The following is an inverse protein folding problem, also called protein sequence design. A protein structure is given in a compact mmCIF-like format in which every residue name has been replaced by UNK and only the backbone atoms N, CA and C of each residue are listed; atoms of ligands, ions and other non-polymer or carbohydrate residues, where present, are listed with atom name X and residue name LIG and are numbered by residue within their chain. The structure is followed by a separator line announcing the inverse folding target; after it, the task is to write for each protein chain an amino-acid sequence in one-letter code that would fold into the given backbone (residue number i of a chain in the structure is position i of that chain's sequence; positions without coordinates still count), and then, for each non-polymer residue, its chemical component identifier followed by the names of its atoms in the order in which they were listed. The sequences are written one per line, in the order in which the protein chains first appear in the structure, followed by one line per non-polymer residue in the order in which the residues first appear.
data_IF_679738217237
#
_entry.id   IF_679738217237
#
_cell.length_a   1.000
_cell.length_b   1.000
_cell.length_c   1.000
_cell.angle_alpha   90.00
_cell.angle_beta   90.00
_cell.angle_gamma   90.00
#
_symmetry.space_group_name_H-M   'P 1'
#
loop_
_entity.id
_entity.type
_entity.pdbx_description
1 polymer ?
#
# COMPACT_ATOMS: atom_id res chain seq x y z
N UNK A 1 6.76 10.28 -16.77
CA UNK A 1 6.25 10.52 -15.33
C UNK A 1 6.75 11.10 -14.69
N UNK A 2 6.06 12.24 -14.10
CA UNK A 2 6.95 13.01 -12.69
C UNK A 2 6.56 12.09 -11.43
N UNK A 3 7.59 11.84 -10.40
CA UNK A 3 7.56 11.06 -9.21
C UNK A 3 7.75 12.33 -8.56
N UNK A 4 6.82 12.37 -7.34
CA UNK A 4 6.78 12.88 -5.84
C UNK A 4 6.32 11.34 -4.47
N UNK A 5 7.37 12.11 -3.87
CA UNK A 5 7.21 11.16 -2.71
C UNK A 5 6.73 12.07 -1.69
N UNK A 6 5.96 11.16 -0.49
CA UNK A 6 6.29 11.23 0.97
C UNK A 6 6.59 10.27 1.74
N UNK A 7 6.77 10.77 3.23
CA UNK A 7 7.13 9.43 4.14
C UNK A 7 7.73 10.10 5.12
N UNK A 8 8.31 9.32 6.35
CA UNK A 8 8.70 9.67 7.93
C UNK A 8 9.65 10.51 7.98
N UNK A 9 10.72 10.61 6.34
CA UNK A 9 11.54 11.71 6.31
C UNK A 9 12.23 11.19 4.87
N UNK A 10 12.65 12.63 4.35
CA UNK A 10 13.25 13.05 3.01
C UNK A 10 14.43 11.83 2.97
N UNK A 11 14.66 11.21 1.82
CA UNK A 11 15.49 10.55 1.48
C UNK A 11 16.74 11.06 1.30
N UNK A 12 18.05 11.28 1.32
CA UNK A 12 18.73 12.25 0.72
C UNK A 12 19.10 11.75 -1.27
N UNK A 13 19.22 10.56 -1.01
CA UNK A 13 19.77 9.66 -2.37
C UNK A 13 18.50 9.62 -2.95
N UNK A 14 17.44 10.16 -2.33
CA UNK A 14 16.19 9.78 -3.62
C UNK A 14 15.98 10.73 -4.90
N UNK A 15 16.03 10.73 -6.26
CA UNK A 15 16.15 11.52 -7.19
C UNK A 15 14.61 12.19 -7.51
N UNK A 16 13.84 12.27 -6.77
CA UNK A 16 12.45 12.48 -6.47
C UNK A 16 12.31 13.44 -5.65
N UNK A 17 11.14 14.50 -5.97
CA UNK A 17 10.64 15.94 -5.41
C UNK A 17 9.96 14.96 -3.89
N UNK A 18 10.36 15.62 -2.73
CA UNK A 18 9.89 15.29 -1.47
C UNK A 18 8.91 16.29 -1.50
N UNK A 19 7.20 15.35 -0.94
CA UNK A 19 6.35 16.95 -0.72
C UNK A 19 5.57 15.91 1.13
N UNK A 20 6.54 16.98 1.95
CA UNK A 20 6.14 16.57 3.52
C UNK A 20 5.00 16.54 3.88
N UNK A 21 3.77 17.19 2.75
CA UNK A 21 2.46 16.82 3.48
C UNK A 21 1.48 15.90 2.42
N UNK A 22 1.32 15.35 3.20
CA UNK A 22 0.13 13.95 2.45
C UNK A 22 -0.65 14.62 1.04
N UNK A 23 -1.95 15.18 1.81
CA UNK A 23 -2.56 15.87 1.44
C UNK A 23 -2.48 17.01 -0.18
N UNK A 24 -1.29 17.52 -0.19
CA UNK A 24 -0.95 18.35 -0.91
C UNK A 24 -0.10 17.61 -2.48
N UNK A 25 0.49 16.01 -1.64
CA UNK A 25 1.02 14.97 -2.28
C UNK A 25 -0.37 14.44 -3.38
N UNK A 26 -1.43 13.79 -2.77
CA UNK A 26 -2.59 13.85 -3.08
C UNK A 26 -3.25 14.94 -4.01
N UNK A 27 -3.34 15.68 -4.08
CA UNK A 27 -3.36 17.05 -4.98
C UNK A 27 -2.83 16.71 -6.44
N UNK A 28 -1.37 17.12 -6.16
CA UNK A 28 -0.48 16.62 -7.26
C UNK A 28 -0.34 15.53 -8.22
N UNK A 29 -1.34 14.88 -7.79
CA UNK A 29 -1.28 12.92 -8.34
C UNK A 29 -2.21 12.50 -9.08
N UNK A 30 -1.94 12.03 -10.48
CA UNK A 30 -2.76 11.54 -11.28
C UNK A 30 -2.75 10.11 -10.82
N UNK A 31 -1.87 9.77 -10.10
CA UNK A 31 -2.42 8.44 -9.35
C UNK A 31 -1.47 8.30 -7.95
N UNK A 32 -1.88 8.24 -6.81
CA UNK A 32 -1.29 7.80 -5.82
C UNK A 32 -1.23 6.71 -5.33
N UNK A 33 -0.18 5.93 -5.34
CA UNK A 33 0.97 4.27 -4.74
C UNK A 33 1.15 4.72 -3.28
N UNK A 34 0.37 3.61 -2.61
CA UNK A 34 0.48 3.62 -1.24
C UNK A 34 1.03 2.51 -1.22
N UNK A 35 2.81 2.74 -0.57
CA UNK A 35 3.60 1.73 -0.74
C UNK A 35 4.13 1.99 0.99
N UNK A 36 3.53 2.32 1.76
CA UNK A 36 3.97 2.95 3.80
C UNK A 36 3.83 1.11 4.42
N UNK A 37 4.77 1.14 5.64
CA UNK A 37 4.75 0.16 6.46
C UNK A 37 3.68 0.38 6.84
N UNK A 38 2.92 -1.11 7.02
CA UNK A 38 1.71 -1.34 7.68
C UNK A 38 2.15 -1.70 9.20
N UNK A 39 1.26 -0.36 9.56
CA UNK A 39 1.87 -0.36 11.41
C UNK A 39 0.41 0.24 11.78
N UNK A 40 0.18 0.31 13.17
CA UNK A 40 -0.81 0.95 14.26
C UNK A 40 -0.56 2.44 13.89
N UNK A 41 -0.22 3.39 13.48
CA UNK A 41 0.43 5.09 13.52
C UNK A 41 0.29 5.00 11.91
N UNK A 42 0.09 3.91 10.66
CA UNK A 42 -0.56 4.10 9.88
C UNK A 42 -1.81 3.98 9.25
N UNK A 43 -2.92 3.58 10.27
CA UNK A 43 -3.99 3.22 9.86
C UNK A 43 -5.04 4.12 9.72
N UNK A 44 -5.53 4.12 8.03
CA UNK A 44 -6.16 4.92 7.71
C UNK A 44 -5.28 6.17 7.80
N UNK A 45 -4.06 6.26 7.32
CA UNK A 45 -3.22 7.40 6.79
C UNK A 45 -3.65 7.73 5.20
N UNK A 46 -4.58 7.13 4.21
CA UNK A 46 -4.83 7.63 3.62
C UNK A 46 -6.54 7.82 4.00
N UNK A 47 -6.94 8.83 4.30
CA UNK A 47 -8.07 9.21 4.68
C UNK A 47 -8.99 10.16 3.76
N UNK A 48 -10.60 10.27 4.44
CA UNK A 48 -11.51 10.63 3.18
C UNK A 48 -10.81 11.98 2.97
N UNK A 49 -10.20 13.06 3.19
CA UNK A 49 -9.78 13.80 3.25
C UNK A 49 -8.09 13.85 2.04
N UNK A 50 -7.34 12.60 2.42
CA UNK A 50 -6.46 12.39 0.97
C UNK A 50 -6.79 11.80 -0.10
N UNK A 51 -8.13 11.52 0.02
CA UNK A 51 -8.83 10.63 -1.36
C UNK A 51 -9.51 11.77 -1.83
N UNK A 52 -10.26 12.55 -1.07
CA UNK A 52 -10.73 13.74 -1.87
C UNK A 52 -9.79 14.70 -2.77
N UNK A 53 -8.75 14.67 -1.77
CA UNK A 53 -7.51 15.70 -2.51
C UNK A 53 -6.66 15.10 -3.63
N UNK A 54 -6.95 13.81 -3.79
CA UNK A 54 -6.51 13.17 -4.79
C UNK A 54 -7.31 13.25 -5.91
N UNK A 55 -9.44 13.04 -5.50
CA UNK A 55 -10.32 13.65 -6.74
C UNK A 55 -10.68 12.63 -7.82
N UNK A 56 -11.39 13.55 -8.69
CA UNK A 56 -11.87 12.45 -9.28
C UNK A 56 -11.73 11.88 -11.06
N UNK A 57 -10.54 12.20 -11.00
CA UNK A 57 -9.62 12.39 -12.20
C UNK A 57 -8.16 11.01 -11.10
N UNK A 58 -8.40 10.91 -10.42
CA UNK A 58 -6.81 10.35 -9.89
C UNK A 58 -7.52 8.89 -9.47
N UNK A 59 -6.39 8.14 -9.61
CA UNK A 59 -6.25 6.61 -9.20
C UNK A 59 -5.39 6.18 -8.30
N UNK A 60 -6.57 5.55 -6.49
CA UNK A 60 -5.37 5.25 -5.86
C UNK A 60 -5.26 3.91 -5.83
N UNK A 61 -3.75 3.68 -5.56
CA UNK A 61 -3.21 2.07 -5.96
C UNK A 61 -2.48 1.97 -4.44
N UNK A 62 -3.01 0.64 -4.08
CA UNK A 62 -2.70 -0.08 -2.31
C UNK A 62 -2.19 -1.47 -2.89
N UNK A 63 -0.75 -1.93 -2.60
CA UNK A 63 0.02 -2.24 -2.13
C UNK A 63 0.86 -2.79 -0.84
N UNK A 64 0.12 -2.24 -0.11
CA UNK A 64 1.06 -1.81 1.27
C UNK A 64 -0.08 -3.10 2.78
N UNK A 65 -0.71 -2.70 3.06
CA UNK A 65 -1.72 -3.15 4.09
C UNK A 65 -3.27 -2.89 3.42
N UNK A 66 -4.19 -3.03 4.16
CA UNK A 66 -5.45 -2.41 3.52
C UNK A 66 -5.97 -1.40 4.33
N UNK A 67 -5.58 -1.69 5.80
CA UNK A 67 -5.96 -0.77 7.07
C UNK A 67 -5.09 0.06 6.60
N UNK A 68 -4.02 0.72 6.09
CA UNK A 68 -3.51 2.07 5.55
C UNK A 68 -4.57 2.89 4.68
N UNK A 69 -5.37 2.19 4.46
CA UNK A 69 -6.54 3.44 3.70
C UNK A 69 -7.56 3.04 4.31
N UNK A 70 -8.58 4.25 4.59
CA UNK A 70 -10.16 4.02 4.51
C UNK A 70 -11.25 3.80 3.63
N UNK A 71 -11.00 2.28 3.91
CA UNK A 71 -11.93 1.41 2.77
C UNK A 71 -13.18 1.78 2.84
N UNK A 72 -14.11 2.51 3.85
CA UNK A 72 -14.96 2.85 3.54
C UNK A 72 -15.42 4.34 2.79
N UNK A 73 -14.45 5.08 3.14
CA UNK A 73 -14.57 6.99 2.79
C UNK A 73 -13.66 6.60 0.91
N UNK A 74 -13.07 5.20 0.78
CA UNK A 74 -13.02 5.31 -0.33
C UNK A 74 -13.82 4.23 -0.93
N UNK A 75 -14.91 3.66 -0.73
CA UNK A 75 -15.48 3.41 -1.69
C UNK A 75 -17.23 4.05 -2.07
N UNK A 76 -17.18 4.75 -0.95
CA UNK A 76 -17.89 6.07 -1.02
C UNK A 76 -17.73 6.82 -2.12
N UNK A 77 -16.19 7.43 -1.60
CA UNK A 77 -15.67 8.23 -2.83
C UNK A 77 -15.99 7.75 -4.63
N UNK A 78 -15.51 6.35 -4.59
CA UNK A 78 -15.69 5.97 -5.65
C UNK A 78 -17.22 5.64 -6.37
N UNK A 79 -18.06 5.32 -5.70
CA UNK A 79 -19.25 5.44 -5.75
C UNK A 79 -19.75 6.67 -5.94
N UNK A 80 -19.64 7.86 -5.41
CA UNK A 80 -20.17 9.37 -5.60
C UNK A 80 -18.85 10.19 -6.88
N UNK A 81 -18.19 9.26 -6.76
CA UNK A 81 -17.90 9.79 -8.48
C UNK A 81 -16.00 10.94 -7.70
N UNK A 82 -15.80 10.74 -6.37
CA UNK A 82 -15.31 11.76 -5.73
C UNK A 82 -14.13 11.06 -6.01
N UNK A 83 -13.75 9.78 -6.73
CA UNK A 83 -12.39 9.37 -6.88
C UNK A 83 -12.54 8.79 -7.80
N UNK A 84 -11.50 8.89 -9.16
CA UNK A 84 -11.74 8.31 -10.02
C UNK A 84 -11.51 6.76 -10.33
N UNK A 85 -10.56 6.13 -9.63
CA UNK A 85 -10.43 4.48 -9.98
C UNK A 85 -9.47 4.14 -8.57
N UNK A 86 -9.66 2.84 -8.14
CA UNK A 86 -8.91 2.25 -7.32
C UNK A 86 -7.83 0.92 -7.85
N UNK A 87 -7.37 1.07 -7.44
CA UNK A 87 -6.43 -0.73 -8.09
C UNK A 87 -5.43 -1.05 -6.32
N UNK A 88 -6.33 -2.49 -5.92
CA UNK A 88 -6.20 -2.80 -4.86
C UNK A 88 -5.45 -4.64 -4.95
N UNK A 89 -4.24 -4.97 -4.26
CA UNK A 89 -3.72 -5.77 -3.31
C UNK A 89 -3.86 -6.05 -2.39
N UNK A 90 -4.89 -5.46 -1.53
CA UNK A 90 -4.61 -5.20 -0.08
C UNK A 90 -6.63 -4.56 0.35
N UNK A 91 -6.90 -5.87 1.28
CA UNK A 91 -7.87 -4.94 2.04
C UNK A 91 -7.69 -5.03 3.68
N UNK A 92 -8.94 -3.80 4.12
CA UNK A 92 -9.37 -3.70 5.90
C UNK A 92 -9.39 -5.20 6.38
N UNK A 93 -10.08 -6.16 5.75
CA UNK A 93 -10.69 -7.83 6.31
C UNK A 93 -9.88 -8.67 6.32
N UNK A 94 -8.21 -8.92 7.06
CA UNK A 94 -7.82 -10.63 6.93
C UNK A 94 -8.00 -11.24 7.53
N UNK A 95 -8.40 -12.33 7.40
CA UNK A 95 -8.31 -12.97 6.33
C UNK A 95 -9.75 -13.31 5.62
N UNK A 96 -9.85 -12.31 4.78
CA UNK A 96 -11.43 -12.23 4.22
C UNK A 96 -11.10 -11.89 2.87
N UNK A 97 -12.40 -12.12 1.82
CA UNK A 97 -13.08 -11.65 0.93
C UNK A 97 -12.79 -10.33 1.09
N UNK A 98 -12.50 -9.77 -0.46
CA UNK A 98 -12.70 -8.42 -0.84
C UNK A 98 -14.49 -7.77 -0.27
N UNK A 99 -14.41 -6.73 -0.08
CA UNK A 99 -15.48 -6.13 0.57
C UNK A 99 -16.69 -5.80 -0.90
N UNK A 100 -17.87 -6.98 -1.19
CA UNK A 100 -18.78 -6.92 -2.10
C UNK A 100 -19.04 -5.54 -3.21
N UNK A 101 -18.71 -5.02 -2.37
CA UNK A 101 -19.18 -3.08 -3.02
C UNK A 101 -18.07 -2.89 -3.44
N UNK A 102 -16.67 -3.27 -3.42
CA UNK A 102 -15.35 -2.99 -4.37
C UNK A 102 -15.17 -4.02 -5.58
N UNK A 103 -16.00 -5.26 -5.50
CA UNK A 103 -16.34 -6.20 -6.63
C UNK A 103 -17.31 -5.69 -7.64
N UNK A 104 -18.53 -4.62 -7.08
CA UNK A 104 -19.47 -4.16 -8.06
C UNK A 104 -18.98 -2.90 -8.84
N UNK A 105 -18.24 -2.22 -8.12
CA UNK A 105 -17.79 -1.18 -9.07
C UNK A 105 -16.73 -1.03 -10.28
N UNK A 106 -17.07 -0.64 -11.51
CA UNK A 106 -16.08 -0.70 -12.73
C UNK A 106 -14.97 -0.12 -12.74
N UNK A 107 -15.08 0.92 -11.65
CA UNK A 107 -13.82 1.61 -11.57
C UNK A 107 -12.57 1.01 -10.59
N UNK A 108 -12.46 -0.23 -9.75
CA UNK A 108 -12.02 -0.46 -9.01
C UNK A 108 -11.34 -2.22 -9.69
N UNK A 109 -9.83 -2.42 -9.65
CA UNK A 109 -9.52 -3.45 -9.85
C UNK A 109 -8.85 -4.52 -8.40
N UNK A 110 -9.02 -5.33 -8.41
CA UNK A 110 -8.96 -6.15 -6.95
C UNK A 110 -8.00 -7.55 -7.83
N UNK A 111 -6.96 -7.70 -6.31
CA UNK A 111 -5.93 -8.90 -6.50
C UNK A 111 -5.93 -9.31 -5.13
N UNK A 112 -5.79 -10.80 -5.02
CA UNK A 112 -5.57 -11.25 -3.98
C UNK A 112 -4.58 -11.41 -3.56
N UNK A 113 -3.73 -10.11 -3.07
CA UNK A 113 -2.55 -9.98 -1.91
C UNK A 113 -1.46 -10.83 -2.48
N UNK A 114 -0.71 -10.86 -4.27
CA UNK A 114 -0.51 -11.61 -4.72
C UNK A 114 0.71 -10.47 -5.42
N UNK A 115 1.17 -9.27 -4.64
CA UNK A 115 2.53 -8.55 -4.57
C UNK A 115 3.75 -9.37 -4.57
N UNK A 116 4.18 -10.23 -3.70
CA UNK A 116 5.08 -11.09 -3.91
C UNK A 116 5.00 -12.29 -4.80
N UNK A 117 3.61 -12.98 -4.94
CA UNK A 117 3.60 -14.00 -5.85
C UNK A 117 3.77 -14.80 -6.98
N UNK A 118 5.73 -14.48 -7.29
CA UNK A 118 5.71 -14.93 -8.75
C UNK A 118 7.16 -16.22 -7.95
N UNK A 119 7.27 -16.90 -8.69
CA UNK A 119 7.78 -18.26 -8.08
C UNK A 119 9.03 -18.14 -7.57
N UNK A 120 10.21 -17.53 -8.39
CA UNK A 120 11.37 -16.88 -7.61
C UNK A 120 11.35 -15.81 -6.47
N UNK A 121 10.73 -15.24 -6.00
CA UNK A 121 10.78 -14.46 -5.01
C UNK A 121 9.85 -15.49 -3.89
N UNK A 122 8.81 -16.08 -4.42
CA UNK A 122 8.38 -17.02 -2.79
C UNK A 122 9.29 -18.00 -2.46
N UNK A 123 10.74 -18.28 -3.67
CA UNK A 123 11.39 -19.63 -3.20
C UNK A 123 12.88 -19.12 -2.61
N UNK A 124 13.05 -17.63 -3.00
CA UNK A 124 13.49 -16.58 -2.00
C UNK A 124 13.39 -16.11 -0.28
N UNK A 125 11.71 -15.97 -0.43
CA UNK A 125 11.22 -15.82 1.01
C UNK A 125 11.53 -17.18 1.56
N UNK A 126 11.17 -18.22 1.24
CA UNK A 126 11.44 -19.87 1.12
C UNK A 126 13.02 -20.29 2.23
N UNK A 127 13.88 -19.94 1.29
CA UNK A 127 14.90 -19.61 1.44
C UNK A 127 15.47 -19.13 2.85
N UNK A 128 15.37 -17.34 2.87
CA UNK A 128 15.63 -16.98 4.06
C UNK A 128 15.24 -17.65 5.33
N UNK A 129 13.92 -17.97 5.27
CA UNK A 129 13.03 -18.57 6.29
C UNK A 129 13.69 -19.65 7.10
N UNK A 130 14.49 -20.48 5.71
CA UNK A 130 15.14 -22.12 6.46
C UNK A 130 16.55 -21.14 6.98
N UNK A 131 17.49 -20.44 5.88
CA UNK A 131 18.77 -19.85 6.97
C UNK A 131 18.52 -19.01 8.26
N UNK A 132 17.17 -18.55 8.34
CA UNK A 132 17.69 -17.93 9.99
C UNK A 132 17.22 -18.82 10.92
N UNK A 133 16.46 -19.98 10.56
CA UNK A 133 16.56 -21.04 11.06
C UNK A 133 17.81 -21.84 11.39
N UNK A 134 18.27 -22.42 10.28
CA UNK A 134 19.79 -23.17 10.64
C UNK A 134 21.02 -22.27 11.48
N UNK A 135 20.64 -20.71 11.49
CA UNK A 135 21.65 -19.78 11.97
C UNK A 135 21.41 -19.83 13.38
N UNK A 136 19.90 -19.59 13.85
CA UNK A 136 19.71 -19.79 15.23
C UNK A 136 19.84 -21.22 15.59
N UNK A 137 19.69 -22.66 15.26
CA UNK A 137 20.20 -24.07 15.83
C UNK A 137 21.60 -24.12 15.87
N UNK A 138 22.45 -23.27 15.08
CA UNK A 138 23.44 -23.39 15.23
C UNK A 138 24.51 -22.13 16.15
N UNK A 139 23.52 -21.22 17.00
CA UNK A 139 24.35 -20.63 17.80
C UNK A 139 24.68 -19.22 17.14
N UNK A 140 24.00 -18.92 15.43
CA UNK A 140 25.29 -17.81 14.91
C UNK A 140 23.70 -16.65 14.88
N UNK A 141 24.43 -15.77 14.86
CA UNK A 141 23.54 -14.31 14.11
C UNK A 141 22.30 -14.88 13.23
N UNK A 142 21.39 -14.10 13.21
CA UNK A 142 19.89 -14.17 12.15
C UNK A 142 20.57 -13.07 10.82
N UNK A 143 20.32 -14.11 9.87
CA UNK A 143 20.19 -13.23 8.45
C UNK A 143 19.58 -12.24 8.63
N UNK A 144 18.36 -12.17 8.84
CA UNK A 144 17.24 -11.17 8.88
C UNK A 144 16.42 -10.85 9.94
N UNK A 145 17.23 -10.23 11.56
CA UNK A 145 16.96 -9.93 12.55
C UNK A 145 15.85 -8.67 12.78
N UNK A 146 14.87 -8.84 13.13
CA UNK A 146 13.79 -7.78 13.46
C UNK A 146 13.85 -6.90 14.97
N UNK A 147 14.58 -7.80 16.18
CA UNK A 147 14.25 -7.39 17.23
C UNK A 147 15.50 -7.82 18.10
#
# INVERSE_FOLDING_TARGET
MRVLYTGPRRKPDAPYEFVPDLIELARQSDILMVAALGAPETRHLISAKVIGALGPKGTLVNIARGFVVDEIAMIEALQDGRLGWAALDVFDSPPGDPNPALLALPNVIVQPHHGSATIETRARIGRHMLDNLDAWLAGKPLVTPVV
#
